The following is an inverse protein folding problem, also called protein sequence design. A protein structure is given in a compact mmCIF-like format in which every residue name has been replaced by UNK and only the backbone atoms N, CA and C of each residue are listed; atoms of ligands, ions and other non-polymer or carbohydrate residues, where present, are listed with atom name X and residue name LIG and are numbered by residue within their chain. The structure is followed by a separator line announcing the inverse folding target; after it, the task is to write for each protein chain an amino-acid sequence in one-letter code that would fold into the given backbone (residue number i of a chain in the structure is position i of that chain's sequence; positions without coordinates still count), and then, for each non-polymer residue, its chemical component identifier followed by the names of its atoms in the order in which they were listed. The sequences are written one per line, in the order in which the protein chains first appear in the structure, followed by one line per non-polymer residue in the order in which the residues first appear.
data_IF_274902655311
#
_entry.id   IF_274902655311
#
_cell.length_a   1.000
_cell.length_b   1.000
_cell.length_c   1.000
_cell.angle_alpha   90.00
_cell.angle_beta   90.00
_cell.angle_gamma   90.00
#
_symmetry.space_group_name_H-M   'P 1'
#
loop_
_entity.id
_entity.type
_entity.pdbx_description
1 polymer ?
#
# COMPACT_ATOMS: atom_id res chain seq x y z
N UNK A 1 14.29 -17.52 -19.23
CA UNK A 1 12.75 -16.94 -18.94
C UNK A 1 12.63 -16.02 -17.90
N UNK A 2 12.97 -14.96 -17.70
CA UNK A 2 12.03 -14.03 -16.82
C UNK A 2 10.39 -13.87 -16.61
N UNK A 3 9.97 -15.12 -15.74
CA UNK A 3 8.64 -14.89 -15.65
C UNK A 3 7.94 -13.84 -15.08
N UNK A 4 7.18 -13.22 -15.83
CA UNK A 4 6.80 -12.07 -15.58
C UNK A 4 5.56 -12.58 -14.93
N UNK A 5 6.28 -12.22 -13.10
CA UNK A 5 5.15 -12.19 -12.25
C UNK A 5 4.91 -11.55 -11.78
N UNK A 6 3.08 -11.28 -11.52
CA UNK A 6 3.07 -9.99 -10.85
C UNK A 6 3.28 -9.75 -9.95
N UNK A 7 3.52 -8.43 -9.41
CA UNK A 7 3.97 -8.09 -7.96
C UNK A 7 2.74 -7.14 -7.28
N UNK A 8 2.82 -8.40 -5.99
CA UNK A 8 1.42 -8.23 -5.32
C UNK A 8 1.82 -7.23 -4.17
N UNK A 9 0.99 -5.58 -4.42
CA UNK A 9 1.30 -4.59 -3.68
C UNK A 9 0.16 -4.45 -2.81
N UNK A 10 0.10 -4.54 -1.53
CA UNK A 10 -0.82 -4.15 -0.90
C UNK A 10 -0.99 -2.47 -0.34
N UNK A 11 -2.05 -1.94 -0.77
CA UNK A 11 -2.83 -0.42 -0.04
C UNK A 11 -3.35 -0.47 0.98
N UNK A 12 -3.01 0.52 2.00
CA UNK A 12 -3.16 0.41 2.96
C UNK A 12 -3.67 2.18 3.16
N UNK A 13 -4.60 2.39 3.00
CA UNK A 13 -5.52 3.81 2.68
C UNK A 13 -6.82 3.62 3.27
N UNK A 14 -7.27 4.63 3.56
CA UNK A 14 -8.86 4.80 4.76
C UNK A 14 -9.63 5.41 3.18
N UNK A 15 -10.25 4.17 2.22
CA UNK A 15 -11.38 4.50 1.06
C UNK A 15 -12.35 5.73 1.54
N UNK A 16 -12.49 5.67 3.07
CA UNK A 16 -13.58 6.99 3.02
C UNK A 16 -13.02 8.21 3.30
N UNK A 17 -12.26 8.70 3.37
CA UNK A 17 -11.38 10.04 3.21
C UNK A 17 -10.86 10.32 1.32
N UNK A 18 -11.19 11.45 1.18
CA UNK A 18 -11.29 12.05 -0.32
C UNK A 18 -9.01 11.87 -0.85
N UNK A 19 -8.31 12.37 0.21
CA UNK A 19 -7.39 12.64 -0.51
C UNK A 19 -6.95 10.53 -0.07
N UNK A 20 -6.98 9.88 0.42
CA UNK A 20 -6.57 8.50 0.03
C UNK A 20 -7.25 7.96 -1.30
N UNK A 21 -8.38 8.58 -1.41
CA UNK A 21 -9.07 8.09 -2.41
C UNK A 21 -8.04 8.71 -3.64
N UNK A 22 -7.46 9.78 -3.78
CA UNK A 22 -7.19 10.44 -5.22
C UNK A 22 -6.12 9.74 -4.99
N UNK A 23 -5.05 9.50 -3.87
CA UNK A 23 -3.81 9.01 -3.90
C UNK A 23 -4.02 7.18 -4.35
N UNK A 24 -4.97 6.54 -4.05
CA UNK A 24 -5.66 5.24 -5.26
C UNK A 24 -5.90 5.31 -6.23
N UNK A 25 -6.04 6.47 -6.83
CA UNK A 25 -6.45 6.63 -8.42
C UNK A 25 -5.02 6.71 -8.71
N UNK A 26 -4.13 8.07 -8.29
CA UNK A 26 -2.65 7.94 -8.78
C UNK A 26 -1.93 6.87 -9.39
N UNK A 27 -2.29 5.86 -8.40
CA UNK A 27 -1.40 4.50 -8.05
C UNK A 27 -1.48 4.16 -9.31
N UNK A 28 -3.27 3.73 -9.39
CA UNK A 28 -4.37 3.16 -10.76
C UNK A 28 -3.49 3.59 -11.86
N UNK A 29 -3.47 4.58 -11.99
CA UNK A 29 -3.23 5.33 -13.29
C UNK A 29 -1.52 5.31 -13.71
N UNK A 30 -0.95 5.35 -12.42
CA UNK A 30 0.88 4.86 -12.74
C UNK A 30 0.70 3.68 -13.23
N UNK A 31 0.15 2.68 -12.56
CA UNK A 31 -0.31 1.34 -13.21
C UNK A 31 -0.44 1.35 -14.77
N UNK A 32 -1.89 1.68 -15.05
CA UNK A 32 -2.07 1.89 -16.70
C UNK A 32 -1.26 2.61 -17.54
N UNK A 33 -0.46 3.51 -17.06
CA UNK A 33 0.50 4.14 -18.43
C UNK A 33 1.91 2.84 -17.63
N UNK A 34 2.20 2.25 -17.42
CA UNK A 34 3.54 1.47 -17.26
C UNK A 34 3.14 0.07 -17.88
N UNK A 35 4.29 -0.51 -18.42
CA UNK A 35 4.55 -2.04 -18.64
C UNK A 35 4.50 -2.68 -17.04
N UNK A 36 4.00 -2.65 -16.07
CA UNK A 36 4.38 -3.46 -14.75
C UNK A 36 2.89 -4.24 -14.63
N UNK A 37 2.97 -5.11 -13.89
CA UNK A 37 2.10 -6.62 -13.64
C UNK A 37 1.76 -5.70 -11.95
N UNK A 38 0.96 -5.66 -11.81
CA UNK A 38 0.92 -5.55 -10.49
C UNK A 38 -0.58 -5.84 -10.15
N UNK A 39 -0.42 -7.05 -8.90
CA UNK A 39 -1.58 -6.84 -8.48
C UNK A 39 -2.05 -6.30 -7.05
N UNK A 40 -2.92 -5.24 -6.68
CA UNK A 40 -3.52 -4.51 -5.82
C UNK A 40 -4.12 -4.74 -5.12
N UNK A 41 -3.68 -5.29 -3.60
CA UNK A 41 -4.35 -5.33 -2.48
C UNK A 41 -5.08 -4.62 -1.74
N UNK A 42 -6.64 -4.05 -1.72
CA UNK A 42 -7.12 -3.21 -0.98
C UNK A 42 -7.54 -3.85 0.23
N UNK A 43 -8.33 -3.27 1.33
CA UNK A 43 -9.22 -3.70 2.47
C UNK A 43 -10.45 -2.64 2.92
N UNK A 44 -11.25 -2.68 2.94
CA UNK A 44 -12.37 -1.27 2.98
C UNK A 44 -12.33 -0.99 4.28
N UNK A 45 -11.93 -1.93 5.45
CA UNK A 45 -10.92 -1.69 6.66
C UNK A 45 -9.65 -2.20 6.71
N UNK A 46 -9.25 -1.59 6.40
CA UNK A 46 -7.23 -1.86 6.66
C UNK A 46 -6.95 -2.19 8.21
N UNK A 47 -7.39 -1.36 8.87
CA UNK A 47 -6.99 -1.61 10.15
C UNK A 47 -7.94 -3.09 11.17
N UNK A 48 -8.24 -3.83 10.30
CA UNK A 48 -8.77 -5.03 10.24
C UNK A 48 -7.24 -6.31 10.16
N UNK A 49 -6.46 -5.84 9.34
CA UNK A 49 -5.77 -6.30 8.53
C UNK A 49 -3.90 -5.67 8.86
N UNK A 50 -3.67 -4.67 10.19
CA UNK A 50 -2.95 -4.06 10.53
C UNK A 50 -2.43 -4.77 11.11
N UNK A 51 -3.07 -6.19 12.36
CA UNK A 51 -2.57 -6.84 13.29
C UNK A 51 -2.32 -8.21 11.80
N UNK A 52 -0.46 -8.30 11.83
CA UNK A 52 -0.24 -9.59 10.89
C UNK A 52 0.15 -9.01 9.64
N UNK A 53 0.30 -7.64 8.93
CA UNK A 53 0.64 -7.17 8.28
C UNK A 53 2.41 -7.03 8.29
N UNK A 54 3.23 -7.22 9.28
CA UNK A 54 4.44 -7.79 9.92
C UNK A 54 4.71 -8.86 8.80
N UNK A 55 3.78 -9.64 8.26
CA UNK A 55 4.01 -11.01 7.80
C UNK A 55 3.30 -10.86 7.03
N UNK A 56 3.13 -9.87 6.09
CA UNK A 56 2.73 -9.85 4.64
C UNK A 56 3.41 -10.67 3.40
N UNK A 57 3.06 -11.26 2.65
CA UNK A 57 3.90 -12.40 1.94
C UNK A 57 3.41 -11.69 0.41
N UNK A 58 2.93 -10.62 0.43
CA UNK A 58 3.13 -9.46 -1.24
C UNK A 58 4.81 -9.05 -1.58
N UNK A 59 4.69 -8.13 -2.19
CA UNK A 59 6.08 -7.77 -2.97
C UNK A 59 6.16 -6.07 -2.45
N UNK A 60 5.51 -6.03 -1.62
CA UNK A 60 5.84 -4.65 -1.38
C UNK A 60 4.56 -3.84 -0.79
N UNK A 61 4.33 -2.69 -0.35
CA UNK A 61 3.37 -2.27 0.26
C UNK A 61 3.36 -1.15 0.26
N UNK A 62 2.18 0.44 -0.13
CA UNK A 62 2.23 2.21 -0.26
C UNK A 62 0.79 2.02 1.29
N UNK A 63 1.37 3.08 1.63
CA UNK A 63 0.80 3.12 2.91
C UNK A 63 0.29 4.64 3.63
N UNK A 64 -0.98 5.11 4.11
CA UNK A 64 -0.86 6.02 4.53
C UNK A 64 -0.25 6.21 6.04
N UNK A 65 0.55 7.15 6.16
CA UNK A 65 2.01 7.18 7.35
C UNK A 65 1.58 8.54 8.08
N UNK A 66 0.60 9.44 7.85
CA UNK A 66 -0.28 10.02 8.84
C UNK A 66 -1.01 9.57 9.97
N UNK A 67 -1.07 8.14 9.98
CA UNK A 67 -1.81 7.66 10.75
C UNK A 67 -0.76 6.84 11.79
N UNK A 68 -0.40 7.14 12.94
CA UNK A 68 0.48 6.29 13.50
C UNK A 68 1.07 4.40 13.54
N UNK A 69 -0.59 4.31 13.88
CA UNK A 69 -0.61 2.64 13.90
C UNK A 69 0.04 2.04 12.77
N UNK A 70 -0.50 2.44 12.02
CA UNK A 70 0.09 2.26 10.35
C UNK A 70 1.76 1.91 10.17
N UNK A 71 2.22 3.25 10.51
CA UNK A 71 3.81 3.43 10.61
C UNK A 71 4.45 1.83 11.66
N UNK A 72 3.90 1.98 13.07
CA UNK A 72 3.78 1.22 14.08
C UNK A 72 3.83 -0.27 13.28
N UNK A 73 2.93 -0.36 12.86
CA UNK A 73 2.22 -2.27 12.14
C UNK A 73 3.40 -2.53 11.23
N UNK A 74 3.86 -1.50 9.98
CA UNK A 74 4.96 -1.56 9.02
C UNK A 74 6.43 -1.67 9.46
N UNK A 75 6.60 -1.01 10.73
CA UNK A 75 8.63 -0.89 11.18
C UNK A 75 8.57 -2.27 11.40
N UNK A 76 8.54 -3.22 11.05
CA UNK A 76 9.00 -4.57 10.84
C UNK A 76 8.52 -5.69 9.92
N UNK A 77 8.13 -4.70 9.04
CA UNK A 77 7.51 -5.50 7.44
C UNK A 77 9.50 -5.82 6.82
N UNK A 78 9.47 -6.69 6.46
CA UNK A 78 10.45 -7.01 5.46
C UNK A 78 10.35 -6.44 4.08
N UNK A 79 8.76 -6.52 3.62
CA UNK A 79 8.69 -6.29 2.08
C UNK A 79 9.30 -4.49 1.89
N UNK A 80 9.79 -4.24 0.55
CA UNK A 80 9.75 -2.72 0.47
C UNK A 80 8.37 -1.82 0.97
N UNK A 81 8.06 -0.66 1.51
CA UNK A 81 6.94 0.05 2.05
C UNK A 81 7.78 1.64 1.45
N UNK A 82 6.48 2.33 1.26
CA UNK A 82 6.32 3.58 0.60
C UNK A 82 5.13 4.34 1.28
N UNK A 83 5.91 5.40 2.33
CA UNK A 83 4.93 5.87 2.99
C UNK A 83 4.01 7.08 2.19
N UNK A 84 2.80 7.23 2.37
CA UNK A 84 2.55 8.77 1.76
C UNK A 84 1.80 9.40 3.15
N UNK A 85 2.18 10.57 3.36
CA UNK A 85 1.61 11.63 3.94
C UNK A 85 1.84 13.04 4.25
N UNK A 86 1.81 13.60 4.85
CA UNK A 86 1.35 15.08 5.00
C UNK A 86 3.02 15.42 5.51
N UNK A 87 3.39 16.70 4.68
CA UNK A 87 5.09 17.49 5.12
C UNK A 87 4.76 18.23 6.07
N UNK A 88 3.89 18.31 7.40
CA UNK A 88 3.56 19.40 8.54
C UNK A 88 2.77 18.11 9.37
N UNK A 89 3.57 17.76 10.29
CA UNK A 89 3.79 17.12 11.50
C UNK A 89 3.45 17.89 12.97
#
# INVERSE_FOLDING_TARGET
MRSNKAHRIALLFNGNKSFDRDVIAGVAAHLGSTRAVWELFMEEDFRLRLAGIEHWRGDGVIADFDDPAVVEALSRCKVPVVGVGGSYA
#
